data_IF_075791291762
#
_entry.id   IF_075791291762
#
_cell.length_a   1.000
_cell.length_b   1.000
_cell.length_c   1.000
_cell.angle_alpha   90.00
_cell.angle_beta   90.00
_cell.angle_gamma   90.00
#
_symmetry.space_group_name_H-M   'P 1'
#
loop_
_entity.id
_entity.type
_entity.pdbx_description
1 polymer ?
#
# COMPACT_ATOMS: atom_id res chain seq x y z
N UNK A 1 69.58 5.82 38.57
CA UNK A 1 69.92 4.80 38.68
C UNK A 1 68.93 3.61 38.17
N UNK A 2 68.68 3.15 37.48
CA UNK A 2 67.98 1.93 36.87
C UNK A 2 66.20 1.86 37.16
N UNK A 3 65.90 1.58 35.96
CA UNK A 3 66.12 -0.13 34.80
C UNK A 3 65.13 0.09 33.89
N UNK A 4 65.00 0.40 32.22
CA UNK A 4 64.13 -0.02 31.55
C UNK A 4 63.95 -1.48 31.79
N UNK A 5 63.48 -2.65 30.58
CA UNK A 5 62.46 -2.11 29.50
C UNK A 5 61.61 -2.96 29.46
N UNK A 6 60.83 -3.17 28.28
CA UNK A 6 59.57 -4.31 27.77
C UNK A 6 58.60 -3.69 27.46
N UNK A 7 57.79 -4.24 26.95
CA UNK A 7 57.30 -5.03 25.50
C UNK A 7 56.13 -4.46 24.45
N UNK A 8 56.74 -4.15 23.17
CA UNK A 8 55.40 -4.24 22.24
C UNK A 8 54.23 -5.41 21.75
N UNK A 9 52.95 -4.90 21.64
CA UNK A 9 52.32 -6.15 21.21
C UNK A 9 51.64 -5.92 19.85
N UNK A 10 51.77 -5.82 18.67
CA UNK A 10 50.68 -5.65 17.76
C UNK A 10 49.86 -6.64 17.82
N UNK A 11 48.53 -5.90 17.17
CA UNK A 11 48.08 -7.53 16.25
C UNK A 11 47.55 -7.03 15.08
N UNK A 12 47.74 -7.07 13.97
CA UNK A 12 47.40 -7.04 12.76
C UNK A 12 46.32 -8.72 12.77
N UNK A 13 45.20 -7.98 11.95
CA UNK A 13 44.05 -8.94 11.90
C UNK A 13 42.53 -8.50 11.17
N UNK A 14 43.49 -8.57 9.60
CA UNK A 14 42.36 -8.25 9.00
C UNK A 14 40.63 -9.26 9.31
N UNK A 15 40.00 -8.93 8.95
CA UNK A 15 38.40 -9.23 8.70
C UNK A 15 38.23 -9.76 7.01
N UNK A 16 38.21 -11.25 6.65
CA UNK A 16 37.75 -10.98 5.63
C UNK A 16 35.81 -11.97 5.58
N UNK A 17 35.13 -10.93 4.20
CA UNK A 17 33.65 -11.38 4.95
C UNK A 17 33.54 -12.99 4.29
N UNK A 18 32.62 -13.15 4.65
CA UNK A 18 32.34 -14.50 4.46
C UNK A 18 31.29 -14.80 3.28
N UNK A 19 31.17 -15.44 2.46
CA UNK A 19 30.20 -15.82 1.36
C UNK A 19 29.06 -16.19 1.49
N UNK A 20 27.91 -15.30 0.50
CA UNK A 20 26.53 -16.03 1.18
C UNK A 20 26.18 -16.99 0.17
N UNK A 21 25.63 -18.14 0.48
CA UNK A 21 25.12 -18.96 -0.35
C UNK A 21 24.00 -18.98 -0.89
N UNK A 22 23.82 -19.11 -2.44
CA UNK A 22 23.10 -18.97 -2.99
C UNK A 22 22.16 -19.91 -3.10
N UNK A 23 20.67 -20.08 -2.37
CA UNK A 23 19.92 -21.11 -2.21
C UNK A 23 18.82 -20.95 -3.72
N UNK A 24 19.47 -21.52 -4.65
CA UNK A 24 18.80 -22.02 -5.79
C UNK A 24 17.34 -22.77 -5.90
N UNK A 25 16.40 -21.50 -5.82
CA UNK A 25 14.83 -22.70 -5.56
C UNK A 25 14.73 -23.35 -7.11
N UNK A 26 14.32 -24.77 -7.02
CA UNK A 26 13.88 -25.36 -8.34
C UNK A 26 12.44 -25.59 -8.12
N UNK A 27 12.19 -24.60 -9.44
CA UNK A 27 10.41 -24.87 -9.70
C UNK A 27 10.04 -26.21 -10.42
N UNK A 28 9.38 -26.64 -9.95
CA UNK A 28 8.76 -28.43 -10.43
C UNK A 28 7.32 -28.10 -11.23
N UNK A 29 6.95 -28.35 -12.29
CA UNK A 29 6.11 -27.61 -13.31
C UNK A 29 4.92 -28.92 -12.40
N UNK A 30 3.80 -27.87 -11.83
CA UNK A 30 2.87 -28.84 -11.48
C UNK A 30 1.92 -29.31 -12.72
N UNK A 31 1.55 -30.35 -12.52
CA UNK A 31 0.37 -30.96 -13.50
C UNK A 31 -1.32 -30.43 -13.44
N UNK A 32 -1.69 -29.99 -13.98
CA UNK A 32 -2.96 -29.25 -14.62
C UNK A 32 -4.18 -31.04 -14.25
N UNK A 33 -4.64 -31.35 -13.10
CA UNK A 33 -5.86 -32.18 -13.30
C UNK A 33 -6.91 -31.48 -13.65
N UNK A 34 -7.56 -31.92 -14.49
CA UNK A 34 -9.02 -31.40 -15.55
C UNK A 34 -9.87 -32.26 -14.45
N UNK A 35 -10.78 -31.33 -14.12
CA UNK A 35 -12.03 -31.92 -13.15
C UNK A 35 -13.17 -31.61 -13.99
N UNK A 36 -13.55 -32.93 -13.86
CA UNK A 36 -14.97 -33.03 -14.79
C UNK A 36 -16.34 -32.58 -14.13
N UNK A 37 -17.00 -31.71 -15.15
CA UNK A 37 -18.02 -31.21 -14.40
C UNK A 37 -18.95 -32.30 -14.18
N UNK A 38 -19.91 -32.02 -13.33
CA UNK A 38 -20.79 -32.76 -12.62
C UNK A 38 -22.34 -32.89 -13.87
N UNK A 39 -23.03 -32.92 -14.43
CA UNK A 39 -24.04 -32.77 -15.31
C UNK A 39 -25.42 -32.70 -14.09
N UNK A 40 -26.31 -31.69 -13.44
CA UNK A 40 -27.11 -31.78 -12.88
C UNK A 40 -28.49 -32.38 -13.59
N UNK A 41 -28.98 -33.28 -13.21
CA UNK A 41 -30.18 -33.77 -13.53
C UNK A 41 -31.29 -33.09 -13.41
N UNK A 42 -31.90 -32.12 -13.87
CA UNK A 42 -33.02 -31.78 -13.44
C UNK A 42 -34.33 -32.14 -13.41
N UNK A 43 -35.11 -32.53 -12.52
CA UNK A 43 -36.07 -32.82 -12.35
C UNK A 43 -37.45 -32.46 -13.28
N UNK A 44 -38.00 -33.10 -14.30
CA UNK A 44 -39.66 -32.56 -14.19
C UNK A 44 -40.53 -33.97 -14.29
N UNK A 45 -41.14 -32.66 -12.85
CA UNK A 45 -42.49 -33.69 -12.31
C UNK A 45 -44.02 -32.69 -13.33
N UNK A 46 -44.75 -34.22 -13.74
CA UNK A 46 -45.97 -34.31 -13.08
C UNK A 46 -46.69 -33.54 -14.86
N UNK A 47 -47.70 -34.06 -15.74
CA UNK A 47 -48.71 -32.98 -15.50
C UNK A 47 -49.77 -33.66 -16.87
N UNK A 48 -50.62 -34.73 -16.03
CA UNK A 48 -52.05 -35.35 -16.86
C UNK A 48 -52.12 -36.41 -17.79
N UNK A 49 -53.04 -37.09 -17.35
CA UNK A 49 -54.11 -38.26 -18.00
C UNK A 49 -55.05 -37.47 -18.51
N UNK A 50 -55.26 -38.22 -19.95
CA UNK A 50 -56.77 -38.09 -20.59
C UNK A 50 -57.01 -39.39 -21.17
N UNK A 51 -58.29 -40.08 -21.48
CA UNK A 51 -58.12 -41.81 -22.05
C UNK A 51 -58.58 -41.40 -23.41
N UNK A 52 -57.57 -42.41 -24.21
CA UNK A 52 -58.38 -42.71 -25.53
C UNK A 52 -58.20 -44.16 -25.41
N UNK A 53 -59.35 -44.59 -25.25
CA UNK A 53 -60.82 -45.56 -26.14
C UNK A 53 -59.32 -46.71 -26.86
N UNK A 54 -59.81 -48.16 -26.42
CA UNK A 54 -59.54 -48.93 -27.31
C UNK A 54 -58.73 -49.55 -28.25
N UNK A 55 -57.56 -50.03 -28.65
CA UNK A 55 -56.74 -50.59 -29.43
C UNK A 55 -55.95 -51.89 -28.42
N UNK A 56 -56.97 -53.44 -29.13
CA UNK A 56 -56.57 -54.62 -29.63
C UNK A 56 -55.02 -54.61 -29.17
N UNK A 57 -54.77 -55.72 -27.84
CA UNK A 57 -53.45 -55.91 -27.51
C UNK A 57 -53.52 -57.37 -29.10
N UNK A 58 -52.76 -57.32 -29.87
CA UNK A 58 -52.42 -58.18 -30.73
C UNK A 58 -50.82 -58.60 -30.55
N UNK A 59 -50.88 -59.86 -29.93
CA UNK A 59 -49.81 -60.45 -29.35
C UNK A 59 -49.40 -61.12 -30.76
N UNK A 60 -48.44 -60.49 -31.58
CA UNK A 60 -48.00 -61.33 -32.90
C UNK A 60 -46.51 -61.67 -32.38
N UNK A 61 -46.63 -63.09 -32.58
CA UNK A 61 -45.31 -64.09 -32.42
C UNK A 61 -43.60 -63.52 -33.10
N UNK A 62 -42.72 -63.52 -32.41
CA UNK A 62 -41.61 -62.84 -32.61
C UNK A 62 -41.48 -63.77 -34.08
N UNK A 63 -41.82 -62.82 -35.17
CA UNK A 63 -40.83 -63.52 -36.27
C UNK A 63 -39.43 -62.77 -36.33
N UNK A 64 -38.05 -63.65 -36.85
CA UNK A 64 -36.87 -63.63 -36.44
C UNK A 64 -36.35 -62.34 -37.76
N UNK A 65 -37.37 -61.63 -37.88
CA UNK A 65 -36.94 -60.26 -38.95
C UNK A 65 -36.78 -59.15 -38.22
N UNK A 66 -36.71 -59.05 -37.02
CA UNK A 66 -36.54 -57.60 -36.12
C UNK A 66 -35.07 -57.67 -35.93
N UNK A 67 -34.47 -58.56 -36.03
CA UNK A 67 -32.82 -57.99 -35.89
C UNK A 67 -32.16 -57.31 -37.10
N UNK A 68 -32.39 -56.22 -36.97
CA UNK A 68 -31.48 -55.21 -37.98
C UNK A 68 -29.98 -54.97 -37.66
N UNK A 69 -29.17 -55.98 -38.04
CA UNK A 69 -27.77 -55.97 -37.63
C UNK A 69 -26.95 -55.18 -38.97
N UNK A 70 -27.81 -53.87 -39.37
CA UNK A 70 -26.72 -53.00 -40.23
C UNK A 70 -25.82 -51.99 -39.59
N UNK A 71 -24.73 -52.21 -39.79
CA UNK A 71 -23.72 -51.20 -38.83
C UNK A 71 -24.67 -49.84 -38.86
N UNK A 72 -24.56 -49.13 -37.69
CA UNK A 72 -25.20 -47.91 -37.52
C UNK A 72 -24.08 -47.18 -38.31
N UNK A 73 -24.40 -46.27 -39.20
CA UNK A 73 -23.76 -45.04 -39.54
C UNK A 73 -23.84 -44.39 -38.91
N UNK A 74 -22.17 -44.03 -37.90
CA UNK A 74 -21.92 -43.01 -37.22
C UNK A 74 -21.90 -41.55 -37.92
N UNK A 75 -23.11 -40.83 -37.63
CA UNK A 75 -23.43 -39.54 -38.64
C UNK A 75 -22.36 -38.56 -37.56
N UNK A 76 -21.08 -38.19 -38.67
CA UNK A 76 -20.50 -37.60 -38.72
C UNK A 76 -21.32 -36.41 -37.58
N UNK A 77 -21.27 -35.77 -36.28
CA UNK A 77 -21.61 -35.02 -35.69
C UNK A 77 -20.55 -33.39 -35.76
N UNK A 78 -21.43 -32.92 -36.77
CA UNK A 78 -20.48 -31.74 -37.16
C UNK A 78 -19.58 -30.91 -36.15
N UNK A 79 -18.34 -30.79 -36.77
CA UNK A 79 -17.34 -30.07 -35.64
C UNK A 79 -17.91 -28.54 -35.35
N UNK A 80 -18.34 -28.53 -34.23
CA UNK A 80 -18.41 -27.03 -33.32
C UNK A 80 -17.30 -26.73 -33.30
N UNK A 81 -16.92 -25.58 -34.35
CA UNK A 81 -16.32 -24.67 -34.45
C UNK A 81 -15.94 -23.55 -33.08
N UNK A 82 -14.91 -24.14 -32.68
CA UNK A 82 -14.43 -23.26 -31.30
C UNK A 82 -14.05 -22.13 -31.60
N UNK A 83 -15.11 -21.19 -31.63
CA UNK A 83 -15.17 -19.81 -31.24
C UNK A 83 -13.95 -19.62 -30.14
N UNK A 84 -13.05 -18.86 -30.63
CA UNK A 84 -12.17 -18.25 -29.53
C UNK A 84 -12.53 -17.15 -29.42
N UNK A 85 -11.97 -17.75 -27.73
CA UNK A 85 -12.70 -17.00 -26.39
C UNK A 85 -12.25 -15.58 -26.45
N UNK A 86 -11.87 -14.47 -27.67
CA UNK A 86 -12.02 -12.89 -27.72
C UNK A 86 -12.06 -12.28 -26.55
N UNK A 87 -13.40 -12.38 -26.10
CA UNK A 87 -14.12 -11.53 -25.23
C UNK A 87 -13.17 -11.96 -24.03
N UNK A 88 -13.45 -13.20 -23.60
CA UNK A 88 -12.82 -13.87 -22.41
C UNK A 88 -11.16 -12.57 -22.17
N UNK A 89 -10.38 -12.92 -23.22
CA UNK A 89 -8.98 -12.09 -23.17
C UNK A 89 -9.57 -10.54 -23.11
N UNK A 90 -10.37 -10.04 -24.09
CA UNK A 90 -10.84 -8.65 -23.82
C UNK A 90 -10.68 -8.33 -21.87
N UNK A 91 -11.95 -9.34 -21.52
CA UNK A 91 -12.26 -8.99 -20.22
C UNK A 91 -10.81 -9.13 -19.19
N UNK A 92 -10.24 -9.85 -19.26
CA UNK A 92 -9.01 -10.02 -18.50
C UNK A 92 -8.17 -9.18 -18.47
N UNK A 93 -7.48 -8.82 -19.77
CA UNK A 93 -6.94 -7.58 -19.94
C UNK A 93 -7.55 -6.38 -19.52
N UNK A 94 -8.78 -6.21 -19.91
CA UNK A 94 -9.45 -4.98 -18.81
C UNK A 94 -9.59 -4.97 -17.75
N UNK A 95 -9.78 -6.17 -16.66
CA UNK A 95 -9.51 -6.20 -15.29
C UNK A 95 -8.13 -5.83 -14.56
N UNK A 96 -7.19 -6.67 -16.13
CA UNK A 96 -5.32 -6.25 -15.25
C UNK A 96 -5.13 -4.63 -15.25
N UNK A 97 -5.86 -4.47 -16.48
CA UNK A 97 -5.50 -2.62 -16.65
C UNK A 97 -6.41 -2.01 -15.75
N UNK A 98 -7.40 -2.20 -15.51
CA UNK A 98 -8.00 -1.29 -14.23
C UNK A 98 -7.68 -1.70 -12.86
N UNK A 99 -7.52 -3.24 -12.89
CA UNK A 99 -6.40 -3.13 -11.47
C UNK A 99 -5.67 -2.40 -11.54
N UNK A 100 -4.27 -2.89 -12.46
CA UNK A 100 -3.26 -2.05 -12.34
C UNK A 100 -3.51 -0.69 -11.81
N UNK A 101 -4.51 0.38 -12.66
CA UNK A 101 -4.66 1.46 -12.33
C UNK A 101 -4.59 2.09 -11.26
N UNK A 102 -5.80 1.37 -10.61
CA UNK A 102 -6.24 1.46 -9.40
C UNK A 102 -5.20 1.17 -7.90
N UNK A 103 -4.44 -0.02 -8.58
CA UNK A 103 -3.19 0.30 -7.18
C UNK A 103 -2.06 0.91 -7.34
N UNK A 104 -1.69 1.43 -8.78
CA UNK A 104 -1.17 2.43 -8.78
C UNK A 104 -1.42 3.94 -8.60
N UNK A 105 -2.56 4.19 -8.42
CA UNK A 105 -3.56 5.33 -8.04
C UNK A 105 -3.28 5.42 -6.32
N UNK A 106 -3.82 4.37 -5.64
CA UNK A 106 -3.79 4.07 -4.59
C UNK A 106 -2.21 4.09 -3.96
N UNK A 107 -0.72 3.38 -4.33
CA UNK A 107 -0.30 3.47 -3.71
C UNK A 107 0.32 4.96 -3.86
N UNK A 108 0.53 5.72 -5.14
CA UNK A 108 0.78 7.13 -5.47
C UNK A 108 0.01 8.05 -4.30
N UNK A 109 -1.24 7.77 -3.71
CA UNK A 109 -1.69 8.80 -2.77
C UNK A 109 -1.49 8.34 -1.24
N UNK A 110 -1.02 7.37 -1.08
CA UNK A 110 -0.37 6.79 0.36
C UNK A 110 0.88 7.51 0.41
N UNK A 111 1.68 8.21 -0.13
CA UNK A 111 2.76 8.47 -0.13
C UNK A 111 2.57 10.11 0.45
N UNK A 112 3.37 10.42 1.76
CA UNK A 112 3.52 11.47 2.50
C UNK A 112 4.65 11.95 1.34
N UNK A 113 4.46 13.51 0.66
CA UNK A 113 5.16 14.20 -0.19
C UNK A 113 5.07 15.49 0.89
N UNK A 114 6.91 16.26 0.88
CA UNK A 114 7.00 17.22 1.41
C UNK A 114 6.76 18.37 0.66
N UNK A 115 6.59 19.33 0.86
CA UNK A 115 6.66 20.13 -0.04
C UNK A 115 6.73 21.85 1.12
N UNK A 116 7.12 22.33 -0.03
CA UNK A 116 7.00 24.23 1.06
C UNK A 116 5.88 24.92 0.45
N UNK A 117 5.58 25.91 1.71
CA UNK A 117 4.37 26.74 1.13
C UNK A 117 4.19 26.80 -0.39
N UNK A 118 5.46 27.66 -0.57
CA UNK A 118 5.33 28.06 -2.00
C UNK A 118 5.45 27.36 -3.27
N UNK A 119 5.20 26.02 -2.83
CA UNK A 119 5.14 24.74 -4.24
C UNK A 119 3.92 24.35 -4.17
N UNK A 120 2.64 25.20 -3.14
CA UNK A 120 1.44 23.99 -3.44
C UNK A 120 0.83 24.77 -4.56
N UNK A 121 0.45 23.70 -5.50
CA UNK A 121 -0.29 23.98 -6.91
C UNK A 121 0.92 23.88 -8.08
N UNK A 122 2.33 24.09 -7.72
CA UNK A 122 2.97 24.38 -8.79
C UNK A 122 3.94 22.82 -8.93
N UNK A 123 4.22 22.30 -8.14
CA UNK A 123 5.33 21.02 -8.01
C UNK A 123 4.14 19.92 -8.01
N UNK A 124 4.81 19.01 -8.78
CA UNK A 124 4.55 17.50 -8.73
C UNK A 124 4.37 16.77 -7.58
N UNK A 125 3.33 16.29 -7.40
CA UNK A 125 3.08 15.76 -5.73
C UNK A 125 2.48 17.08 -4.92
N UNK A 126 2.92 18.40 -4.82
CA UNK A 126 1.97 19.12 -4.26
C UNK A 126 0.80 19.60 -4.06
N UNK A 127 -0.30 18.80 -4.84
CA UNK A 127 -1.56 19.05 -5.28
C UNK A 127 -2.88 19.22 -4.40
N UNK A 128 -3.20 20.44 -4.41
CA UNK A 128 -4.67 20.14 -3.60
C UNK A 128 -5.17 18.97 -3.63
N UNK A 129 -5.87 18.94 -1.78
CA UNK A 129 -6.50 17.91 -2.11
C UNK A 129 -5.76 16.60 -1.09
N UNK A 130 -4.12 16.20 -1.58
CA UNK A 130 -3.65 14.97 -1.19
C UNK A 130 -2.86 15.34 -0.24
N UNK A 131 -2.79 14.58 0.55
CA UNK A 131 -1.90 14.11 2.16
C UNK A 131 -0.39 14.59 1.34
N UNK A 132 -0.09 16.08 2.45
CA UNK A 132 1.03 16.53 2.23
C UNK A 132 1.92 17.07 3.30
N UNK A 133 2.87 17.15 3.70
CA UNK A 133 3.73 17.66 4.87
C UNK A 133 4.35 18.92 4.26
N UNK A 134 4.18 20.09 5.06
CA UNK A 134 4.21 21.56 4.85
C UNK A 134 5.57 21.64 5.84
N UNK A 135 6.53 22.74 5.02
CA UNK A 135 7.31 23.27 6.21
C UNK A 135 7.39 24.14 6.09
N UNK A 136 7.66 25.21 7.10
CA UNK A 136 7.46 26.82 7.42
C UNK A 136 7.43 27.48 8.34
N UNK A 137 7.43 28.81 8.78
CA UNK A 137 7.74 29.23 10.34
C UNK A 137 6.11 29.88 10.93
N UNK A 138 5.76 29.76 11.94
CA UNK A 138 4.18 29.43 12.58
C UNK A 138 4.46 31.44 12.79
N UNK A 139 3.84 32.03 12.12
CA UNK A 139 3.62 33.50 12.09
C UNK A 139 3.60 34.25 13.57
N UNK A 140 3.55 35.02 13.98
CA UNK A 140 3.87 35.95 15.10
C UNK A 140 2.33 36.84 15.35
N UNK A 141 1.49 36.72 16.57
CA UNK A 141 0.39 36.80 16.58
C UNK A 141 -0.81 35.86 15.98
N UNK A 142 -0.08 35.12 15.48
CA UNK A 142 -1.18 34.19 14.62
C UNK A 142 -2.13 32.95 15.41
N UNK A 143 -1.58 32.83 16.36
CA UNK A 143 -2.05 31.40 17.03
C UNK A 143 -3.45 31.73 17.72
N UNK A 144 -4.37 31.02 17.01
CA UNK A 144 -6.07 31.06 17.70
C UNK A 144 -5.99 29.38 18.28
N UNK A 145 -6.84 29.48 19.53
CA UNK A 145 -7.02 28.37 20.16
C UNK A 145 -8.44 28.32 20.18
N UNK A 146 -9.46 27.14 19.52
CA UNK A 146 -10.65 27.05 19.51
C UNK A 146 -10.67 25.65 20.14
N UNK A 147 -10.90 25.31 21.02
CA UNK A 147 -10.99 23.75 22.01
C UNK A 147 -9.80 23.37 21.41
N UNK A 148 -10.71 22.44 20.87
CA UNK A 148 -9.35 21.25 19.63
C UNK A 148 -8.53 21.46 19.17
N UNK A 149 -9.36 22.68 18.48
CA UNK A 149 -8.64 22.95 16.86
C UNK A 149 -7.75 24.39 17.27
N UNK A 150 -6.62 24.22 16.71
CA UNK A 150 -6.02 25.68 16.90
C UNK A 150 -5.65 25.82 15.47
N UNK A 151 -5.78 27.47 15.00
CA UNK A 151 -5.77 28.01 14.07
C UNK A 151 -4.67 28.52 13.69
N UNK A 152 -3.71 29.07 12.72
CA UNK A 152 -2.42 29.55 12.96
C UNK A 152 -1.94 30.37 11.42
N UNK A 153 -1.10 31.22 11.38
CA UNK A 153 -0.56 31.26 10.24
C UNK A 153 0.86 30.95 9.63
N UNK A 154 1.51 30.41 8.43
CA UNK A 154 2.83 29.24 8.20
C UNK A 154 3.37 30.07 7.21
N UNK A 155 4.06 30.77 6.71
CA UNK A 155 4.66 31.32 6.16
C UNK A 155 6.45 30.38 5.75
N UNK A 156 6.55 30.58 4.44
CA UNK A 156 8.15 30.13 4.08
C UNK A 156 8.29 31.43 2.03
N UNK A 157 9.76 31.67 2.53
CA UNK A 157 9.85 32.46 1.66
C UNK A 157 9.15 33.55 0.98
N UNK A 158 8.38 34.07 1.78
CA UNK A 158 7.06 35.34 1.83
C UNK A 158 5.75 34.48 1.36
N UNK A 159 5.45 33.83 1.04
CA UNK A 159 4.08 32.96 1.34
C UNK A 159 3.97 32.52 1.83
N UNK A 160 2.67 32.97 2.25
CA UNK A 160 1.86 32.46 4.32
C UNK A 160 0.22 31.79 3.27
N UNK A 161 0.12 30.56 4.41
CA UNK A 161 -0.52 29.66 4.38
C UNK A 161 -1.43 29.77 5.83
N UNK A 162 -2.94 30.21 5.84
CA UNK A 162 -3.73 29.58 7.04
C UNK A 162 -3.92 28.28 7.06
N UNK A 163 -3.82 27.84 8.71
CA UNK A 163 -3.31 26.61 9.00
C UNK A 163 -4.42 26.30 9.50
N UNK A 164 -5.30 25.72 9.80
CA UNK A 164 -6.20 24.47 11.01
C UNK A 164 -5.77 23.21 10.78
N UNK A 165 -5.54 23.35 12.23
CA UNK A 165 -5.21 21.86 12.70
C UNK A 165 -6.37 21.50 13.66
N UNK A 166 -6.60 20.04 13.66
CA UNK A 166 -7.27 19.32 14.19
C UNK A 166 -6.75 19.07 15.30
N UNK A 167 -5.45 18.54 15.85
CA UNK A 167 -5.03 18.18 17.30
C UNK A 167 -4.30 19.27 17.91
N UNK A 168 -4.08 18.87 19.22
CA UNK A 168 -3.49 19.44 19.85
C UNK A 168 -1.91 19.30 19.75
N UNK A 169 -1.16 20.52 19.36
CA UNK A 169 0.67 20.81 19.37
C UNK A 169 0.66 20.25 20.37
N UNK A 170 1.84 19.64 20.99
CA UNK A 170 3.33 19.62 21.93
C UNK A 170 3.14 20.98 22.65
N UNK A 171 3.69 20.82 23.75
CA UNK A 171 4.10 21.86 24.50
C UNK A 171 5.47 23.08 23.71
N UNK A 172 6.31 22.71 23.00
CA UNK A 172 7.05 23.33 22.26
C UNK A 172 6.42 24.21 21.52
N UNK A 173 5.51 23.84 20.66
CA UNK A 173 4.94 24.27 19.69
C UNK A 173 4.45 26.09 20.07
N UNK A 174 5.30 27.20 19.52
CA UNK A 174 5.07 28.34 19.70
C UNK A 174 5.47 29.15 18.04
N UNK A 175 4.64 30.59 18.18
CA UNK A 175 5.38 31.28 16.96
C UNK A 175 6.50 31.78 17.28
N UNK A 176 6.99 32.18 15.63
CA UNK A 176 8.75 32.32 14.90
C UNK A 176 9.18 31.03 14.92
N UNK A 177 8.62 29.71 15.25
CA UNK A 177 9.68 28.60 15.28
C UNK A 177 9.42 27.55 13.86
N UNK A 178 10.48 27.02 14.02
CA UNK A 178 10.06 26.69 12.53
C UNK A 178 9.25 25.16 12.70
N UNK A 179 8.48 24.60 11.44
CA UNK A 179 7.37 23.96 12.44
C UNK A 179 7.24 22.70 11.01
N UNK A 180 7.28 21.58 10.99
CA UNK A 180 6.43 20.54 9.83
C UNK A 180 5.08 20.03 9.89
N UNK A 181 4.03 20.31 8.91
CA UNK A 181 2.59 20.13 9.47
C UNK A 181 1.96 18.88 8.50
N UNK A 182 1.19 17.72 8.72
CA UNK A 182 1.03 17.00 8.07
C UNK A 182 -0.35 17.31 8.04
N UNK A 183 -0.82 17.07 6.51
CA UNK A 183 -1.90 17.52 6.25
C UNK A 183 -2.66 17.70 4.90
N UNK A 184 -3.40 18.77 4.40
CA UNK A 184 -3.87 18.82 2.78
C UNK A 184 -4.29 19.86 2.81
N UNK A 185 -4.42 20.33 1.45
CA UNK A 185 -4.57 21.52 1.69
C UNK A 185 -6.38 21.82 0.56
N UNK A 186 -6.82 22.61 1.21
CA UNK A 186 -8.81 22.44 0.74
C UNK A 186 -9.21 23.63 0.43
N UNK A 187 -9.91 23.96 -0.58
CA UNK A 187 -10.69 25.30 -0.85
C UNK A 187 -11.45 25.29 -0.33
N UNK A 188 -11.70 26.39 0.58
CA UNK A 188 -12.76 27.05 1.29
C UNK A 188 -13.87 27.56 0.11
N UNK A 189 -15.08 27.64 0.72
CA UNK A 189 -16.46 28.14 -0.17
C UNK A 189 -16.35 29.38 -0.65
N UNK A 190 -15.19 30.24 0.03
CA UNK A 190 -15.09 31.61 -0.30
C UNK A 190 -14.07 31.69 -1.66
N UNK A 191 -13.19 30.53 -2.37
CA UNK A 191 -12.37 30.69 -2.94
C UNK A 191 -11.19 30.96 -2.47
N UNK A 192 -10.79 30.73 -1.04
CA UNK A 192 -9.43 30.71 -0.75
C UNK A 192 -9.02 29.24 -0.38
N UNK A 193 -7.76 29.30 -0.24
CA UNK A 193 -7.14 28.17 0.11
C UNK A 193 -6.36 27.85 1.27
N UNK A 194 -6.69 27.16 2.18
CA UNK A 194 -6.28 26.88 3.78
C UNK A 194 -5.58 25.04 3.81
N UNK A 195 -4.97 25.24 4.82
CA UNK A 195 -4.27 23.90 4.97
C UNK A 195 -4.66 23.04 6.39
N UNK A 196 -5.97 21.96 5.90
CA UNK A 196 -6.16 21.47 7.04
C UNK A 196 -5.17 20.38 8.02
N UNK A 197 -4.84 20.84 9.12
CA UNK A 197 -3.83 19.96 9.44
C UNK A 197 -4.02 19.19 10.45
N UNK A 198 -3.55 17.74 10.62
CA UNK A 198 -3.97 16.53 11.35
C UNK A 198 -2.68 16.73 12.84
N UNK A 199 -1.49 16.62 11.83
CA UNK A 199 -0.75 16.56 13.45
C UNK A 199 0.91 17.78 12.75
N UNK A 200 1.26 18.64 14.22
CA UNK A 200 2.38 19.74 13.69
C UNK A 200 3.12 18.78 14.68
N UNK A 201 5.01 18.77 13.80
CA UNK A 201 6.05 19.07 14.20
C UNK A 201 6.88 19.88 14.02
N UNK A 202 7.11 20.47 15.94
CA UNK A 202 7.75 21.29 15.78
C UNK A 202 9.71 20.75 15.93
N UNK A 203 10.09 21.76 14.87
CA UNK A 203 11.86 20.95 15.24
C UNK A 203 12.62 21.72 16.16
N UNK A 204 13.16 20.53 16.89
CA UNK A 204 13.76 21.02 18.13
C UNK A 204 15.36 21.65 17.58
N UNK A 205 15.51 23.04 18.23
CA UNK A 205 16.89 23.21 17.78
C UNK A 205 17.48 23.06 18.84
N UNK A 206 18.24 22.05 19.31
CA UNK A 206 19.18 21.80 20.29
C UNK A 206 20.38 22.88 20.57
N UNK A 207 20.04 24.06 21.51
CA UNK A 207 20.80 25.04 21.98
C UNK A 207 21.14 24.84 23.00
N UNK A 208 21.49 23.82 23.85
CA UNK A 208 20.98 23.35 25.39
C UNK A 208 22.86 23.62 25.64
N UNK A 209 23.94 23.88 24.88
CA UNK A 209 25.09 23.68 24.98
C UNK A 209 25.57 25.11 25.40
N UNK A 210 24.82 25.96 25.39
CA UNK A 210 25.33 27.76 25.43
C UNK A 210 25.02 28.33 27.06
N UNK A 211 23.72 27.96 28.05
CA UNK A 211 23.71 28.09 29.02
C UNK A 211 23.91 27.53 30.35
N UNK A 212 24.60 26.40 30.08
CA UNK A 212 25.30 25.03 31.20
C UNK A 212 26.31 24.16 31.15
N UNK A 213 27.19 25.12 30.69
CA UNK A 213 28.66 24.61 30.87
C UNK A 213 29.39 23.81 31.26
N UNK A 214 29.08 24.12 32.79
CA UNK A 214 29.94 23.60 33.60
C UNK A 214 29.38 22.38 34.08
N UNK A 215 27.58 21.98 33.75
CA UNK A 215 27.33 20.96 34.09
C UNK A 215 27.70 19.53 33.28
N UNK A 216 27.84 20.37 32.05
CA UNK A 216 28.22 19.82 30.56
C UNK A 216 29.64 18.66 31.00
N UNK A 217 30.45 20.13 31.64
CA UNK A 217 32.07 20.12 31.56
C UNK A 217 32.31 19.28 33.21
N UNK A 218 31.95 18.89 34.00
CA UNK A 218 31.65 18.12 35.31
C UNK A 218 30.87 16.82 35.04
N UNK A 219 30.01 16.62 34.20
CA UNK A 219 29.48 15.22 33.53
C UNK A 219 30.77 14.36 33.12
N UNK A 220 31.33 15.15 32.24
CA UNK A 220 32.72 14.60 31.05
C UNK A 220 33.86 14.48 31.95
N UNK A 221 33.76 15.07 33.10
CA UNK A 221 35.23 15.00 33.54
C UNK A 221 34.40 13.54 34.85
N UNK A 222 33.61 13.53 35.35
CA UNK A 222 33.09 11.72 35.71
C UNK A 222 33.09 11.06 35.08
N UNK A 223 32.51 10.99 33.61
CA UNK A 223 32.68 10.15 32.64
C UNK A 223 34.68 9.61 32.19
N UNK A 224 35.12 10.78 32.41
CA UNK A 224 36.54 10.22 32.59
C UNK A 224 37.31 9.80 33.11
N UNK A 225 36.91 10.06 34.35
CA UNK A 225 37.50 9.40 35.60
C UNK A 225 36.99 7.78 35.75
N UNK A 226 35.94 7.36 35.06
CA UNK A 226 35.52 6.10 35.29
C UNK A 226 36.24 5.36 34.09
N UNK A 227 36.79 5.85 32.76
CA UNK A 227 37.24 5.16 32.03
C UNK A 227 39.01 5.26 32.40
N UNK A 228 39.77 5.96 33.33
CA UNK A 228 40.69 5.98 33.47
C UNK A 228 40.89 4.50 34.91
N UNK A 229 39.78 4.40 35.26
CA UNK A 229 39.91 3.01 36.65
C UNK A 229 39.99 1.43 36.04
N UNK A 230 39.95 1.09 34.72
CA UNK A 230 40.25 -0.03 33.66
C UNK A 230 41.44 -0.50 33.74
#
# INVERSE_FOLDING_TARGET
MSRSPLAGRSPDGRHAPRPVRDRQLRRHPGRYRAVHGRHVCQSAQGGQASPRRGASLVVSEPTDSDLNLAPREVVPTAARGKKKPWFAYAVLVLALGAGGLFVAKFLTNAIDYYCNVDEIGHKSGCDVGRNIRIQGVVDKDSIEKAGAVTNFVVTFHGESIPVVLSSKPTGLFQECIPVVITGKVVDADDGTQYFEGNEVLVKHSENYDKENKDRVATANGEAAACSQKG
#
